data_IF_619318870050
#
_entry.id   IF_619318870050
#
_cell.length_a   1.000
_cell.length_b   1.000
_cell.length_c   1.000
_cell.angle_alpha   90.00
_cell.angle_beta   90.00
_cell.angle_gamma   90.00
#
_symmetry.space_group_name_H-M   'P 1'
#
loop_
_entity.id
_entity.type
_entity.pdbx_description
1 polymer ?
#
# COMPACT_ATOMS: atom_id res chain seq x y z
N UNK A 1 19.11 1.63 -14.16
CA UNK A 1 18.13 1.52 -12.96
C UNK A 1 17.01 0.79 -13.39
N UNK A 2 17.22 0.28 -12.35
CA UNK A 2 15.59 -0.79 -12.33
C UNK A 2 14.44 0.09 -11.82
N UNK A 3 13.32 -0.34 -12.63
CA UNK A 3 11.85 0.16 -12.76
C UNK A 3 11.41 -0.41 -10.93
N UNK A 4 10.59 0.09 -10.61
CA UNK A 4 9.88 0.23 -9.62
C UNK A 4 8.46 -0.03 -9.54
N UNK A 5 7.64 -0.67 -9.41
CA UNK A 5 6.36 -0.12 -9.70
C UNK A 5 5.50 0.49 -8.00
N UNK A 6 4.80 1.23 -9.06
CA UNK A 6 3.99 2.17 -7.96
C UNK A 6 2.33 1.88 -7.98
N UNK A 7 1.92 1.03 -6.68
CA UNK A 7 0.76 0.88 -6.79
C UNK A 7 -0.07 1.90 -5.73
N UNK A 8 -1.57 2.29 -6.35
CA UNK A 8 -2.29 3.24 -5.62
C UNK A 8 -3.80 2.40 -5.39
N UNK A 9 -4.49 2.56 -4.14
CA UNK A 9 -5.61 1.97 -3.59
C UNK A 9 -6.63 2.91 -3.84
N UNK A 10 -7.67 3.17 -5.05
CA UNK A 10 -8.80 4.22 -4.91
C UNK A 10 -9.65 3.95 -4.81
N UNK A 11 -10.37 4.36 -3.83
CA UNK A 11 -12.13 4.29 -3.59
C UNK A 11 -12.62 5.34 -2.50
N UNK A 12 -14.02 5.13 -2.70
CA UNK A 12 -14.67 5.99 -1.54
C UNK A 12 -14.62 5.54 -0.01
N UNK A 13 -14.54 6.43 0.84
CA UNK A 13 -14.54 6.40 2.30
C UNK A 13 -14.73 4.96 2.83
N UNK A 14 -14.39 4.96 3.81
CA UNK A 14 -14.82 3.61 4.79
C UNK A 14 -14.03 2.23 3.44
N UNK A 15 -14.24 2.09 2.06
CA UNK A 15 -14.11 1.45 1.15
C UNK A 15 -13.11 0.46 1.72
N UNK A 16 -12.00 0.18 2.52
CA UNK A 16 -11.11 -0.72 3.12
C UNK A 16 -10.08 -0.62 2.52
N UNK A 17 -9.44 0.84 1.85
CA UNK A 17 -8.01 0.82 1.38
C UNK A 17 -7.18 0.51 1.93
N UNK A 18 -7.15 1.30 3.08
CA UNK A 18 -5.72 1.05 4.39
C UNK A 18 -5.38 -0.71 4.77
N UNK A 19 -6.96 -1.57 4.79
CA UNK A 19 -6.52 -2.89 5.04
C UNK A 19 -5.94 -3.24 3.76
N UNK A 20 -6.42 -2.88 2.54
CA UNK A 20 -5.87 -3.88 1.46
C UNK A 20 -4.36 -3.66 1.12
N UNK A 21 -4.25 -2.06 1.38
CA UNK A 21 -2.89 -2.08 1.28
C UNK A 21 -2.11 -2.61 2.34
N UNK A 22 -1.98 -2.73 4.10
CA UNK A 22 -1.70 -3.06 4.56
C UNK A 22 -1.57 -4.89 4.06
N UNK A 23 -2.42 -5.79 4.02
CA UNK A 23 -2.51 -7.01 3.23
C UNK A 23 -1.81 -7.14 2.13
N UNK A 24 -1.32 -6.48 1.26
CA UNK A 24 -0.55 -6.42 -0.26
C UNK A 24 0.74 -5.96 0.42
N UNK A 25 1.49 -5.28 1.24
CA UNK A 25 2.48 -5.02 1.91
C UNK A 25 3.08 -6.10 3.07
N UNK A 26 2.13 -7.04 3.69
CA UNK A 26 2.63 -8.23 3.97
C UNK A 26 2.43 -9.46 3.27
N UNK A 27 1.59 -9.52 2.03
CA UNK A 27 2.10 -10.65 1.14
C UNK A 27 3.97 -10.35 0.19
N UNK A 28 3.49 -9.26 -0.25
CA UNK A 28 4.99 -8.58 -0.98
C UNK A 28 5.87 -9.15 0.08
N UNK A 29 6.34 -8.84 1.43
CA UNK A 29 7.12 -8.85 2.38
C UNK A 29 7.40 -10.23 2.29
N UNK A 30 6.25 -11.29 2.39
CA UNK A 30 6.51 -12.55 2.76
C UNK A 30 7.05 -13.39 1.14
N UNK A 31 7.19 -12.70 0.44
CA UNK A 31 7.35 -12.78 -0.67
C UNK A 31 9.36 -12.43 -0.81
N UNK A 32 9.97 -11.90 -0.03
CA UNK A 32 11.02 -11.09 -0.04
C UNK A 32 11.58 -10.23 -0.76
N UNK A 33 10.60 -9.27 -1.05
CA UNK A 33 10.44 -8.11 -2.31
C UNK A 33 10.63 -6.68 -1.47
N UNK A 34 11.74 -6.32 -1.71
CA UNK A 34 11.48 -5.01 -0.77
C UNK A 34 10.48 -3.96 -1.61
N UNK A 35 9.70 -3.39 -0.38
CA UNK A 35 8.44 -2.93 -0.62
C UNK A 35 8.48 -1.62 0.35
N UNK A 36 7.86 -0.54 -0.06
CA UNK A 36 7.92 0.72 0.91
C UNK A 36 6.29 0.98 1.16
N UNK A 37 5.09 1.14 1.86
CA UNK A 37 4.22 1.67 1.90
C UNK A 37 3.99 3.29 2.15
N UNK A 38 3.42 3.94 1.38
CA UNK A 38 3.21 5.59 2.03
C UNK A 38 1.56 5.50 2.03
N UNK A 39 1.81 6.52 2.83
CA UNK A 39 0.46 7.38 3.36
C UNK A 39 0.32 8.82 3.07
N UNK A 40 -0.99 9.12 2.46
CA UNK A 40 -1.40 10.51 2.00
C UNK A 40 -1.21 11.52 3.50
N UNK A 41 -0.54 12.75 3.89
CA UNK A 41 -0.42 13.61 4.58
C UNK A 41 -2.16 14.05 4.69
N UNK A 42 -2.71 14.16 5.50
CA UNK A 42 -3.80 14.34 6.53
C UNK A 42 -5.16 13.44 6.94
N UNK A 43 -4.74 12.20 6.09
CA UNK A 43 -5.77 10.97 6.84
C UNK A 43 -5.65 10.93 8.55
N UNK A 44 -6.86 10.84 9.02
CA UNK A 44 -7.29 11.06 10.55
C UNK A 44 -7.04 9.41 10.80
N UNK A 45 -6.34 9.76 12.85
CA UNK A 45 -6.51 7.96 13.34
C UNK A 45 -8.07 7.14 13.24
#
# INVERSE_FOLDING_TARGET
MKKALFVTFEGVDGAGKSTQAQMLLKKIKECGVSVVLTREPGGTR
#
